data_IF_681137264989
#
_entry.id   IF_681137264989
#
_cell.length_a   1.000
_cell.length_b   1.000
_cell.length_c   1.000
_cell.angle_alpha   90.00
_cell.angle_beta   90.00
_cell.angle_gamma   90.00
#
_symmetry.space_group_name_H-M   'P 1'
#
loop_
_entity.id
_entity.type
_entity.pdbx_description
1 polymer ?
#
# COMPACT_ATOMS: atom_id res chain seq x y z
N UNK A 1 6.10 -66.55 12.10
CA UNK A 1 5.71 -66.49 11.25
C UNK A 1 4.05 -65.93 10.90
N UNK A 2 3.65 -64.60 10.49
CA UNK A 2 4.16 -63.56 9.87
C UNK A 2 3.38 -62.48 10.97
N UNK A 3 4.42 -61.27 11.05
CA UNK A 3 3.67 -60.09 12.01
C UNK A 3 3.19 -59.30 10.56
N UNK A 4 1.81 -59.30 10.40
CA UNK A 4 1.51 -58.09 9.70
C UNK A 4 1.69 -56.20 10.41
N UNK A 5 1.98 -56.05 9.97
CA UNK A 5 2.56 -54.69 10.19
C UNK A 5 1.81 -53.49 9.24
N UNK A 6 0.61 -52.97 10.16
CA UNK A 6 -0.32 -52.14 9.10
C UNK A 6 0.20 -50.48 8.96
N UNK A 7 1.32 -49.62 8.32
CA UNK A 7 1.40 -49.10 8.03
C UNK A 7 0.11 -48.07 8.39
N UNK A 8 0.08 -47.47 9.03
CA UNK A 8 -1.08 -46.12 8.97
C UNK A 8 -0.29 -45.12 8.68
N UNK A 9 -0.58 -44.28 7.19
CA UNK A 9 0.16 -43.35 6.52
C UNK A 9 -1.08 -42.05 6.83
N UNK A 10 -0.59 -41.76 7.86
CA UNK A 10 -2.14 -40.33 8.46
C UNK A 10 -0.82 -39.16 7.88
N UNK A 11 -1.63 -39.09 6.23
CA UNK A 11 -1.61 -37.77 5.70
C UNK A 11 -2.11 -36.58 6.39
N UNK A 12 -1.68 -36.13 7.57
CA UNK A 12 -2.27 -34.60 7.82
C UNK A 12 -2.24 -33.40 7.05
N UNK A 13 -3.63 -33.86 6.49
CA UNK A 13 -3.57 -32.43 5.58
C UNK A 13 -4.18 -31.59 6.59
N UNK A 14 -3.41 -30.51 7.13
CA UNK A 14 -3.35 -29.46 8.08
C UNK A 14 -3.65 -28.39 7.09
N UNK A 15 -4.99 -28.06 6.59
CA UNK A 15 -5.44 -26.72 6.05
C UNK A 15 -6.03 -25.80 7.03
N UNK A 16 -4.65 -25.06 7.23
CA UNK A 16 -4.85 -23.76 7.90
C UNK A 16 -6.12 -22.90 7.76
N UNK A 17 -7.20 -23.21 8.27
CA UNK A 17 -8.02 -22.31 8.15
C UNK A 17 -7.70 -21.11 8.54
N UNK A 18 -7.13 -20.02 7.76
CA UNK A 18 -7.00 -18.65 7.44
C UNK A 18 -8.33 -18.16 8.24
N UNK A 19 -8.54 -17.65 10.14
CA UNK A 19 -9.60 -17.24 9.85
C UNK A 19 -9.58 -16.03 10.30
N UNK A 20 -10.37 -14.88 10.50
CA UNK A 20 -10.05 -13.46 10.44
C UNK A 20 -11.19 -13.10 11.78
N UNK A 21 -10.22 -12.64 12.55
CA UNK A 21 -11.43 -12.27 14.02
C UNK A 21 -12.37 -11.33 13.25
N UNK A 22 -13.16 -11.76 14.07
CA UNK A 22 -14.84 -11.31 14.07
C UNK A 22 -14.92 -9.85 14.26
N UNK A 23 -14.06 -8.81 14.47
CA UNK A 23 -14.18 -8.19 14.84
C UNK A 23 -13.38 -6.56 13.33
N UNK A 24 -12.78 -7.43 12.54
CA UNK A 24 -12.24 -7.28 11.35
C UNK A 24 -13.84 -6.40 10.16
N UNK A 25 -13.57 -5.46 9.85
CA UNK A 25 -13.81 -4.86 8.92
C UNK A 25 -13.83 -5.16 7.13
N UNK A 26 -14.48 -5.35 6.52
CA UNK A 26 -13.99 -5.41 4.80
C UNK A 26 -13.72 -3.76 4.35
N UNK A 27 -12.23 -3.87 4.32
CA UNK A 27 -11.97 -2.52 3.34
C UNK A 27 -12.63 -2.10 2.20
N UNK A 28 -13.04 -1.02 2.68
CA UNK A 28 -14.59 -0.42 1.39
C UNK A 28 -13.65 -0.24 -0.27
N UNK A 29 -14.29 -0.94 -1.09
CA UNK A 29 -14.08 -1.26 -2.62
C UNK A 29 -13.89 0.08 -2.99
N UNK A 30 -14.72 1.41 -2.75
CA UNK A 30 -14.26 2.82 -2.84
C UNK A 30 -12.92 3.14 -2.72
N UNK A 31 -11.77 2.53 -2.25
CA UNK A 31 -10.82 2.90 -1.78
C UNK A 31 -9.68 2.26 -2.26
N UNK A 32 -9.93 1.15 -3.39
CA UNK A 32 -9.08 0.03 -4.15
C UNK A 32 -8.29 0.89 -4.79
N UNK A 33 -8.52 2.13 -5.76
CA UNK A 33 -8.06 2.68 -6.72
C UNK A 33 -7.43 4.46 -5.99
N UNK A 34 -5.72 3.98 -5.80
CA UNK A 34 -4.86 4.41 -4.65
C UNK A 34 -4.63 5.61 -5.07
N UNK A 35 -5.10 6.54 -6.16
CA UNK A 35 -4.91 7.52 -6.65
C UNK A 35 -6.32 8.69 -5.74
N UNK A 36 -7.18 7.81 -5.37
CA UNK A 36 -8.75 8.49 -5.08
C UNK A 36 -8.22 8.79 -3.19
N UNK A 37 -7.21 8.17 -2.44
CA UNK A 37 -6.42 8.08 -1.42
C UNK A 37 -5.91 9.66 -1.10
N UNK A 38 -5.14 10.36 -1.90
CA UNK A 38 -4.48 11.00 -1.57
C UNK A 38 -4.95 12.20 -0.73
N UNK A 39 -6.40 12.75 -1.17
CA UNK A 39 -7.64 13.33 -0.98
C UNK A 39 -7.81 13.62 0.47
N UNK A 40 -7.54 12.73 1.31
CA UNK A 40 -7.43 12.08 2.47
C UNK A 40 -6.11 11.86 3.85
N UNK A 41 -5.35 12.37 3.07
CA UNK A 41 -3.87 12.56 3.58
C UNK A 41 -4.21 14.48 4.46
N UNK A 42 -3.69 13.70 5.76
CA UNK A 42 -3.36 14.55 6.64
C UNK A 42 -2.27 14.67 6.93
N UNK A 43 -1.14 15.82 6.41
CA UNK A 43 -0.15 15.70 6.57
C UNK A 43 0.62 15.67 8.12
N UNK A 44 2.19 15.52 8.34
CA UNK A 44 2.59 15.75 9.95
C UNK A 44 2.91 16.91 9.69
N UNK A 45 2.89 18.16 9.25
CA UNK A 45 3.07 19.80 8.84
C UNK A 45 1.96 20.58 8.31
N UNK A 46 2.09 21.74 8.49
CA UNK A 46 1.15 22.83 8.10
C UNK A 46 1.86 23.16 7.02
N UNK A 47 1.37 22.40 5.93
CA UNK A 47 1.87 22.64 4.17
C UNK A 47 1.28 23.78 4.03
N UNK A 48 1.01 25.04 3.43
CA UNK A 48 0.02 25.83 2.97
C UNK A 48 -0.23 25.80 1.22
N UNK A 49 0.59 24.73 1.13
CA UNK A 49 0.44 23.93 -0.20
C UNK A 49 1.23 22.71 -0.92
N UNK A 50 0.55 21.97 -1.32
CA UNK A 50 0.53 20.75 -1.79
C UNK A 50 -0.21 19.60 -2.78
N UNK A 51 0.37 19.00 -3.71
CA UNK A 51 0.22 18.36 -4.91
C UNK A 51 0.98 17.13 -4.46
N UNK A 52 0.22 16.01 -5.73
CA UNK A 52 0.89 14.79 -5.64
C UNK A 52 0.72 15.05 -7.34
N UNK A 53 2.03 14.17 -7.79
CA UNK A 53 2.38 14.36 -9.04
C UNK A 53 2.55 13.20 -9.90
N UNK A 54 1.97 12.26 -10.88
CA UNK A 54 2.61 11.41 -11.54
C UNK A 54 3.53 11.71 -12.57
N UNK A 55 4.46 10.92 -12.84
CA UNK A 55 5.61 11.20 -13.92
C UNK A 55 5.07 9.84 -14.57
N UNK A 56 4.42 9.95 -16.06
CA UNK A 56 4.15 8.69 -17.18
C UNK A 56 5.64 8.79 -18.10
N UNK A 57 6.15 9.59 -17.87
CA UNK A 57 7.39 9.35 -19.13
C UNK A 57 8.43 10.56 -18.54
N UNK A 58 9.65 10.58 -19.33
CA UNK A 58 10.40 11.62 -19.28
C UNK A 58 10.25 13.17 -19.62
N UNK A 59 8.86 13.13 -20.31
CA UNK A 59 8.43 14.61 -20.80
C UNK A 59 6.94 15.00 -20.20
N UNK A 60 6.46 13.70 -19.84
CA UNK A 60 4.73 14.17 -18.98
C UNK A 60 4.35 13.98 -17.76
N UNK A 61 3.96 14.71 -17.17
CA UNK A 61 3.50 14.53 -15.83
C UNK A 61 1.86 14.36 -15.42
N UNK A 62 1.14 14.33 -14.84
CA UNK A 62 -0.31 13.92 -14.29
C UNK A 62 -0.34 14.90 -12.95
N UNK A 63 -1.27 15.81 -13.19
CA UNK A 63 -1.58 15.81 -11.94
C UNK A 63 -2.80 15.10 -11.14
N UNK A 64 -2.09 14.24 -10.16
CA UNK A 64 -3.58 13.62 -8.75
C UNK A 64 -4.18 14.08 -8.07
N UNK A 65 -3.52 14.92 -7.47
CA UNK A 65 -4.08 15.27 -6.33
C UNK A 65 -3.62 16.92 -6.02
N UNK A 66 -4.83 18.52 -5.63
CA UNK A 66 -3.57 19.04 -5.23
C UNK A 66 -4.99 19.45 -3.64
N UNK A 67 -4.12 20.13 -2.64
CA UNK A 67 -4.88 20.40 -1.47
C UNK A 67 -5.67 22.15 -1.14
N UNK A 68 -5.24 22.74 -2.09
CA UNK A 68 -6.14 23.72 -2.27
C UNK A 68 -5.76 24.72 -4.00
N UNK A 69 -6.85 24.80 -4.72
CA UNK A 69 -6.26 25.23 -5.82
C UNK A 69 -6.24 26.70 -6.10
N UNK A 70 -4.53 26.36 -5.82
CA UNK A 70 -3.68 27.78 -6.00
C UNK A 70 -3.42 28.00 -7.47
N UNK A 71 -3.58 29.36 -8.03
CA UNK A 71 -4.04 29.65 -9.25
C UNK A 71 -2.37 30.48 -9.68
N UNK A 72 -1.33 30.23 -8.51
CA UNK A 72 -0.07 31.13 -8.65
C UNK A 72 1.39 29.96 -8.17
N UNK A 73 1.21 28.87 -8.02
CA UNK A 73 1.95 27.59 -8.21
C UNK A 73 3.00 27.40 -9.56
N UNK A 74 2.09 27.64 -10.83
CA UNK A 74 3.47 27.41 -11.67
C UNK A 74 4.14 27.99 -12.02
N UNK A 75 4.89 28.70 -11.56
CA UNK A 75 6.26 29.66 -11.52
C UNK A 75 7.53 28.75 -10.47
N UNK A 76 7.00 27.67 -9.55
CA UNK A 76 8.20 27.01 -8.68
C UNK A 76 8.80 26.01 -8.76
N UNK A 77 8.11 25.05 -10.47
CA UNK A 77 8.75 23.65 -10.75
C UNK A 77 10.53 24.16 -11.34
N UNK A 78 10.98 24.82 -10.60
CA UNK A 78 12.30 24.43 -11.19
C UNK A 78 12.89 22.94 -11.65
N UNK A 79 12.34 21.60 -10.99
CA UNK A 79 12.91 20.89 -10.74
C UNK A 79 11.93 19.79 -10.57
N UNK A 80 12.25 18.83 -11.40
CA UNK A 80 11.69 17.54 -11.96
C UNK A 80 12.36 16.51 -11.15
N UNK A 81 11.66 15.50 -10.55
CA UNK A 81 12.76 14.33 -9.65
C UNK A 81 13.00 13.53 -10.42
N UNK A 82 13.41 12.54 -10.55
CA UNK A 82 14.13 11.01 -11.42
C UNK A 82 13.72 9.91 -10.54
N UNK A 83 12.76 10.15 -9.53
CA UNK A 83 12.25 8.73 -8.89
C UNK A 83 11.25 9.39 -7.74
N UNK A 84 10.14 8.18 -7.78
CA UNK A 84 8.89 8.64 -6.72
C UNK A 84 8.79 7.17 -5.93
N UNK A 85 7.96 7.58 -4.64
CA UNK A 85 7.23 6.28 -3.81
C UNK A 85 6.65 5.16 -4.31
N UNK A 86 5.87 5.24 -5.41
CA UNK A 86 5.65 4.29 -6.03
C UNK A 86 5.90 4.22 -7.24
N UNK A 87 7.35 3.31 -8.09
CA UNK A 87 7.23 2.82 -9.17
C UNK A 87 6.47 2.24 -9.98
N UNK A 88 5.62 2.67 -10.87
CA UNK A 88 4.13 2.33 -11.65
C UNK A 88 3.77 1.33 -12.74
N UNK A 89 5.76 1.94 -13.45
CA UNK A 89 5.67 1.06 -14.67
C UNK A 89 6.97 0.71 -14.84
N UNK A 90 7.08 -0.49 -16.08
CA UNK A 90 8.89 -0.89 -16.27
C UNK A 90 8.49 -0.81 -17.90
N UNK A 91 9.22 -0.75 -18.66
CA UNK A 91 10.84 -0.39 -18.48
C UNK A 91 10.23 2.13 -18.37
N UNK A 92 9.61 1.96 -18.74
CA UNK A 92 9.72 3.58 -19.18
C UNK A 92 9.42 4.46 -17.58
N UNK A 93 9.82 3.84 -16.30
CA UNK A 93 9.90 4.54 -14.87
C UNK A 93 8.95 5.38 -14.56
N UNK A 94 7.43 5.01 -14.67
CA UNK A 94 6.41 5.66 -14.51
C UNK A 94 6.60 6.12 -13.00
N UNK A 95 6.67 6.96 -12.33
CA UNK A 95 6.69 7.22 -10.40
C UNK A 95 5.60 8.37 -9.92
N UNK A 96 5.04 8.18 -8.90
CA UNK A 96 4.52 9.15 -8.06
C UNK A 96 5.11 9.58 -7.38
N UNK A 97 4.99 11.28 -6.70
CA UNK A 97 5.83 11.99 -6.26
C UNK A 97 4.85 13.29 -5.65
N UNK A 98 5.13 13.96 -4.07
CA UNK A 98 4.45 15.05 -3.76
C UNK A 98 5.82 16.02 -3.83
N UNK A 99 4.74 17.49 -4.07
CA UNK A 99 5.66 18.30 -4.07
C UNK A 99 4.86 19.35 -2.94
N UNK A 100 5.14 19.70 -2.00
CA UNK A 100 4.78 20.39 -1.29
C UNK A 100 5.73 21.97 -0.70
N UNK A 101 5.24 23.21 -0.59
CA UNK A 101 5.18 24.27 0.39
C UNK A 101 4.94 24.27 1.69
N UNK A 102 6.33 24.76 2.36
CA UNK A 102 6.57 24.79 3.73
C UNK A 102 7.57 26.05 3.89
N UNK A 103 6.98 27.03 4.67
CA UNK A 103 8.11 28.35 5.45
C UNK A 103 8.63 28.78 4.08
N UNK A 104 8.24 29.28 2.96
CA UNK A 104 8.72 29.69 1.64
C UNK A 104 9.69 28.86 0.60
N UNK A 105 9.85 27.35 1.12
CA UNK A 105 10.18 26.38 0.27
C UNK A 105 9.79 25.28 -0.18
N UNK A 106 10.12 24.93 -1.15
CA UNK A 106 9.68 23.51 -1.87
C UNK A 106 10.25 22.53 -1.45
N UNK A 107 9.46 21.81 -1.12
CA UNK A 107 9.93 20.33 -0.51
C UNK A 107 9.31 19.08 -1.56
N UNK A 108 10.08 18.24 -1.79
CA UNK A 108 10.12 16.89 -2.54
C UNK A 108 9.62 16.28 -1.74
N UNK A 109 8.79 14.80 -2.24
CA UNK A 109 8.98 13.48 -1.29
C UNK A 109 8.96 12.42 -2.38
N UNK A 110 10.03 11.65 -2.38
CA UNK A 110 10.03 10.95 -4.06
C UNK A 110 10.50 9.88 -3.31
N UNK A 111 10.39 8.67 -1.88
CA UNK A 111 10.63 7.91 -1.79
C UNK A 111 9.80 7.16 -0.32
N UNK A 112 9.41 6.21 -0.51
CA UNK A 112 8.44 5.68 0.39
C UNK A 112 8.92 6.06 2.11
N UNK A 113 9.86 6.43 2.91
CA UNK A 113 10.05 6.39 3.87
C UNK A 113 9.72 8.11 3.88
N UNK A 114 10.10 8.94 2.74
CA UNK A 114 9.29 10.68 2.59
C UNK A 114 8.09 10.63 2.65
N UNK A 115 7.51 9.78 1.93
CA UNK A 115 6.31 9.41 1.99
C UNK A 115 5.48 8.96 3.66
N UNK A 116 6.13 8.37 4.12
CA UNK A 116 5.88 7.66 5.41
C UNK A 116 5.67 9.10 6.26
N UNK A 117 7.14 10.59 6.55
CA UNK A 117 7.29 11.64 6.83
C UNK A 117 6.53 12.38 6.69
N UNK A 118 5.60 12.31 4.96
CA UNK A 118 5.06 13.40 4.96
C UNK A 118 3.71 13.46 5.93
N UNK A 119 3.14 12.01 5.70
CA UNK A 119 1.99 11.58 6.57
C UNK A 119 1.91 11.79 7.94
N UNK A 120 3.59 11.45 8.69
CA UNK A 120 3.33 11.38 9.69
C UNK A 120 2.60 10.68 10.70
N UNK A 121 1.05 11.04 11.57
CA UNK A 121 0.59 10.47 12.57
C UNK A 121 -0.56 10.03 11.52
N UNK A 122 -0.74 8.54 11.60
CA UNK A 122 -1.59 7.84 10.49
C UNK A 122 -3.28 8.01 11.44
N UNK A 123 -3.58 8.74 10.84
CA UNK A 123 -5.38 9.53 11.01
C UNK A 123 -6.16 8.73 10.63
N UNK A 124 -6.13 7.91 9.70
CA UNK A 124 -7.13 6.96 8.45
C UNK A 124 -6.81 6.03 7.99
N UNK A 125 -7.75 5.50 7.16
CA UNK A 125 -8.04 3.49 6.95
C UNK A 125 -7.05 4.76 5.24
N UNK A 126 -7.42 5.10 4.64
CA UNK A 126 -6.55 5.69 3.63
C UNK A 126 -4.91 5.87 3.90
N UNK A 127 -4.50 6.51 4.61
CA UNK A 127 -3.41 6.59 4.63
C UNK A 127 -2.44 5.87 5.15
N UNK A 128 -3.17 4.59 6.34
CA UNK A 128 -2.76 3.51 6.16
C UNK A 128 -2.37 2.37 5.60
N UNK A 129 -3.14 2.64 4.25
CA UNK A 129 -3.10 1.81 2.75
C UNK A 129 -1.95 2.44 1.82
N UNK A 130 -2.04 3.63 1.73
CA UNK A 130 -0.31 4.20 1.15
C UNK A 130 0.59 3.53 1.82
N UNK A 131 0.74 3.88 3.43
CA UNK A 131 1.71 3.30 4.27
C UNK A 131 1.58 2.36 3.56
N UNK A 132 1.24 0.98 3.48
CA UNK A 132 1.60 -0.34 3.18
C UNK A 132 1.54 -1.02 1.79
N UNK A 133 1.34 0.41 0.85
CA UNK A 133 1.68 0.26 -0.46
C UNK A 133 3.06 0.23 -0.46
N UNK A 134 3.78 1.05 0.55
CA UNK A 134 5.21 1.21 0.60
C UNK A 134 6.03 0.07 0.31
N UNK A 135 5.72 -1.10 1.00
CA UNK A 135 5.68 -2.15 1.41
C UNK A 135 5.20 -3.53 0.44
N UNK A 136 4.63 -2.72 -1.05
CA UNK A 136 4.38 -4.03 -1.59
C UNK A 136 3.24 -4.43 -1.82
N UNK A 137 2.42 -3.74 -0.15
CA UNK A 137 1.22 -4.65 0.21
C UNK A 137 -0.26 -3.71 -0.12
N UNK A 138 -1.35 -4.19 -0.87
CA UNK A 138 -2.39 -3.55 -1.46
C UNK A 138 -3.63 -4.79 -0.85
N UNK A 139 -4.89 -4.46 -0.84
CA UNK A 139 -5.77 -5.13 -0.22
C UNK A 139 -6.36 -6.11 -1.75
N UNK A 140 -6.80 -7.26 -1.57
CA UNK A 140 -8.00 -7.69 -2.32
C UNK A 140 -9.21 -7.61 -2.25
N UNK A 141 -10.01 -6.33 -3.11
CA UNK A 141 -11.21 -6.47 -2.85
C UNK A 141 -12.31 -7.57 -2.89
N UNK A 142 -12.12 -8.71 -3.83
CA UNK A 142 -12.46 -9.83 -3.26
C UNK A 142 -12.49 -10.97 -2.31
N UNK A 143 -11.47 -10.86 -1.72
CA UNK A 143 -10.80 -11.67 -0.56
C UNK A 143 -10.76 -11.02 0.69
N UNK A 144 -11.84 -11.31 1.71
CA UNK A 144 -11.33 -10.69 3.23
C UNK A 144 -9.79 -11.29 3.68
N UNK A 145 -9.48 -12.36 3.31
CA UNK A 145 -8.16 -12.79 3.79
C UNK A 145 -6.87 -11.66 3.59
N UNK A 146 -7.79 -10.96 2.16
CA UNK A 146 -6.52 -9.91 1.73
C UNK A 146 -7.44 -8.57 1.87
N UNK A 147 -8.03 -8.56 2.60
CA UNK A 147 -9.02 -7.09 2.24
C UNK A 147 -9.90 -6.82 3.95
N UNK A 148 -9.24 -7.24 5.00
CA UNK A 148 -10.00 -6.60 6.00
C UNK A 148 -8.98 -5.44 6.73
N UNK A 149 -9.89 -4.98 7.68
CA UNK A 149 -8.95 -3.63 8.73
C UNK A 149 -9.81 -3.58 10.51
N UNK A 150 -8.68 -3.08 11.19
CA UNK A 150 -9.21 -3.04 12.17
C UNK A 150 -9.00 -1.45 12.90
N UNK A 151 -9.14 -0.61 13.09
CA UNK A 151 -8.69 0.71 13.79
C UNK A 151 -8.63 0.53 15.42
N UNK A 152 -7.66 0.84 15.92
CA UNK A 152 -7.78 1.60 17.66
C UNK A 152 -7.17 2.61 17.48
N UNK A 153 -6.77 3.07 19.45
CA UNK A 153 -6.09 4.30 19.31
C UNK A 153 -4.82 4.55 19.27
N UNK A 154 -3.96 3.39 18.76
CA UNK A 154 -2.54 3.18 18.87
C UNK A 154 -1.88 2.71 17.54
N UNK A 155 -2.78 1.67 16.93
CA UNK A 155 -2.54 1.16 15.69
C UNK A 155 -3.48 0.96 14.69
N UNK A 156 -3.31 -0.09 13.87
CA UNK A 156 -4.02 0.31 12.50
C UNK A 156 -3.67 -0.89 12.54
N UNK A 157 -4.66 -2.38 12.45
CA UNK A 157 -4.14 -3.82 11.76
C UNK A 157 -5.07 -3.79 10.31
N UNK A 158 -4.59 -4.51 9.85
CA UNK A 158 -4.94 -4.60 8.25
C UNK A 158 -4.19 -6.22 7.52
N UNK A 159 -5.35 -7.00 7.37
CA UNK A 159 -5.27 -8.24 6.63
C UNK A 159 -5.10 -7.43 5.04
N UNK A 160 -3.55 -7.62 4.41
CA UNK A 160 -3.87 -7.21 2.81
C UNK A 160 -2.97 -8.62 2.44
N UNK A 161 -2.71 -8.07 0.97
CA UNK A 161 -2.04 -9.33 0.33
C UNK A 161 -0.81 -8.77 -0.65
N UNK A 162 0.01 -9.80 -0.58
CA UNK A 162 0.80 -9.08 -1.60
C UNK A 162 0.42 -10.44 -3.17
N UNK A 163 0.71 -9.12 -4.25
CA UNK A 163 -0.26 -9.70 -5.93
C UNK A 163 1.76 -10.07 -6.57
N UNK A 164 1.75 -11.88 -7.05
CA UNK A 164 2.66 -11.92 -7.99
C UNK A 164 1.97 -12.04 -9.12
N UNK A 165 2.52 -11.45 -10.52
CA UNK A 165 1.97 -11.57 -11.44
C UNK A 165 2.58 -12.66 -12.27
N UNK A 166 3.88 -13.55 -11.99
CA UNK A 166 4.14 -14.54 -12.39
C UNK A 166 5.15 -14.96 -11.65
N UNK A 167 4.66 -16.41 -11.41
CA UNK A 167 3.63 -17.25 -11.29
C UNK A 167 2.55 -16.08 -10.46
N UNK A 168 1.26 -16.10 -11.00
CA UNK A 168 0.14 -15.70 -10.71
C UNK A 168 -0.01 -16.38 -8.98
N UNK A 169 -0.35 -15.35 -7.98
CA UNK A 169 0.25 -15.58 -6.68
C UNK A 169 -0.48 -14.78 -5.89
N UNK A 170 -1.39 -14.86 -4.86
CA UNK A 170 -1.83 -14.26 -4.07
C UNK A 170 -1.70 -14.77 -2.18
N UNK A 171 -0.85 -13.98 -2.02
CA UNK A 171 -0.23 -14.21 -0.33
C UNK A 171 -1.04 -13.27 0.60
N UNK A 172 -1.54 -13.91 2.16
CA UNK A 172 -2.25 -12.79 3.26
C UNK A 172 -1.37 -12.52 3.63
N UNK A 173 -0.92 -11.36 4.01
CA UNK A 173 -0.18 -10.95 5.38
C UNK A 173 -1.11 -10.19 6.41
N UNK A 174 -0.72 -10.35 7.61
CA UNK A 174 -1.56 -9.63 8.85
C UNK A 174 -0.72 -8.56 9.12
N UNK A 175 -1.04 -7.27 9.24
CA UNK A 175 -0.33 -5.84 9.06
C UNK A 175 -0.43 -4.94 10.32
N UNK A 176 0.13 -4.58 10.92
CA UNK A 176 0.05 -3.98 12.09
C UNK A 176 0.98 -2.25 12.12
N UNK A 177 0.06 -1.26 11.63
CA UNK A 177 0.75 -0.05 11.74
C UNK A 177 0.79 0.21 12.82
N UNK A 178 1.49 1.12 13.19
CA UNK A 178 1.75 2.29 14.68
C UNK A 178 1.56 3.38 14.04
N UNK A 179 0.09 3.92 14.49
CA UNK A 179 -0.48 5.35 14.02
C UNK A 179 0.65 6.30 14.39
N UNK A 180 1.81 6.12 15.19
CA UNK A 180 1.82 7.62 15.67
C UNK A 180 3.88 7.84 15.16
N UNK A 181 4.17 6.42 14.60
CA UNK A 181 5.36 6.13 13.99
C UNK A 181 5.53 6.17 12.52
N UNK A 182 4.18 5.52 12.22
CA UNK A 182 3.95 4.87 10.85
C UNK A 182 4.81 3.96 10.97
N UNK A 183 5.53 3.51 11.63
CA UNK A 183 6.18 1.86 11.07
C UNK A 183 5.45 0.65 10.98
N UNK A 184 5.49 -0.26 9.65
CA UNK A 184 4.94 -1.01 9.80
C UNK A 184 5.69 -2.27 9.95
N UNK A 185 4.93 -3.63 10.69
CA UNK A 185 5.29 -4.67 10.92
C UNK A 185 4.16 -5.81 10.58
N UNK A 186 4.78 -6.56 9.78
CA UNK A 186 4.19 -8.06 9.14
C UNK A 186 4.14 -8.95 9.09
N UNK A 187 3.59 -10.04 9.14
CA UNK A 187 3.56 -11.65 9.50
C UNK A 187 2.67 -12.17 8.31
N UNK A 188 3.38 -12.89 7.42
CA UNK A 188 2.56 -13.88 6.04
C UNK A 188 1.63 -15.17 6.80
N UNK A 189 0.76 -14.64 6.36
CA UNK A 189 -0.34 -15.23 6.52
C UNK A 189 -0.21 -16.99 5.82
N UNK A 190 0.49 -16.77 4.68
CA UNK A 190 0.90 -17.76 3.53
C UNK A 190 -0.13 -17.53 2.27
N UNK A 191 0.02 -18.22 1.09
CA UNK A 191 -0.52 -18.05 0.18
C UNK A 191 -1.95 -19.28 0.24
N UNK A 192 -2.57 -18.21 -0.61
CA UNK A 192 -4.30 -19.03 -1.08
C UNK A 192 -5.27 -18.95 -2.02
N UNK A 193 -4.34 -17.89 -2.73
CA UNK A 193 -3.83 -18.17 -4.74
C UNK A 193 -3.10 -18.59 -5.46
N UNK A 194 -2.99 -19.50 -6.15
CA UNK A 194 -1.96 -20.05 -6.78
C UNK A 194 -1.93 -20.28 -8.03
N UNK A 195 -1.41 -19.93 -9.19
CA UNK A 195 -1.66 -20.85 -10.53
C UNK A 195 -0.45 -20.47 -11.19
N UNK A 196 0.13 -21.52 -11.75
CA UNK A 196 1.53 -21.60 -12.40
C UNK A 196 1.54 -20.50 -14.05
N UNK A 197 0.52 -20.37 -14.31
CA UNK A 197 0.05 -19.26 -15.57
C UNK A 197 0.75 -17.66 -15.15
N UNK A 198 1.33 -16.81 -15.89
CA UNK A 198 1.58 -15.31 -15.64
C UNK A 198 0.83 -14.52 -16.32
N UNK A 199 0.31 -13.40 -15.76
CA UNK A 199 -0.59 -12.62 -16.51
C UNK A 199 0.63 -12.07 -17.86
N UNK A 200 0.30 -12.40 -19.25
CA UNK A 200 0.62 -12.00 -20.37
C UNK A 200 0.21 -10.21 -20.69
N UNK A 201 1.03 -9.47 -20.48
CA UNK A 201 1.10 -8.11 -21.11
C UNK A 201 0.45 -8.19 -22.63
#
# INVERSE_FOLDING_TARGET
>A
MKSFIFSFFLLSIWGSSQIIDEDFKKIPDSLYFRDNLYKYIRPNHNYSYWKVVRKDDSLTTELIYESTKSKNWNYLESFSPNNGFFEECHPDGCFTYIIAYQNKEVKYFTDGKELRNFIGFINNLPEALLIARTYNLWFDDKNSLGGSYKIEKDFIYLYLAKFESCPISREAFFVKINRKTGELEKESKGIYYKKNDCYTS
#
